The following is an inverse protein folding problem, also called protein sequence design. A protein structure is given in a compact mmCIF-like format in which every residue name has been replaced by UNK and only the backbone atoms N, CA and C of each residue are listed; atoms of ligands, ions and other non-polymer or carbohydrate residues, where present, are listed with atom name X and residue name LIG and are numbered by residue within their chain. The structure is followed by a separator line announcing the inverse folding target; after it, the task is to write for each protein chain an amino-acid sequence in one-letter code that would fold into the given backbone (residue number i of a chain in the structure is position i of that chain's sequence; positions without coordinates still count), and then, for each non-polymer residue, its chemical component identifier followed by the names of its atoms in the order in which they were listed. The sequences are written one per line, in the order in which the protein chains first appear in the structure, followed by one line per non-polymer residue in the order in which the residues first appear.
data_IF_415157077223
#
_entry.id   IF_415157077223
#
_cell.length_a   1.000
_cell.length_b   1.000
_cell.length_c   1.000
_cell.angle_alpha   90.00
_cell.angle_beta   90.00
_cell.angle_gamma   90.00
#
_symmetry.space_group_name_H-M   'P 1'
#
loop_
_entity.id
_entity.type
_entity.pdbx_description
1 polymer ?
#
# COMPACT_ATOMS: atom_id res chain seq x y z
N UNK A 1 14.40 -21.94 -10.29
CA UNK A 1 13.97 -21.25 -10.43
C UNK A 1 13.25 -20.49 -10.53
N UNK A 2 13.42 -20.68 -9.97
CA UNK A 2 13.29 -19.55 -10.61
C UNK A 2 12.69 -19.08 -10.66
N UNK A 3 13.05 -18.64 -10.10
CA UNK A 3 12.49 -17.35 -10.71
C UNK A 3 12.22 -17.01 -11.38
N UNK A 4 12.21 -17.02 -11.11
CA UNK A 4 12.53 -15.86 -12.09
C UNK A 4 11.38 -14.71 -11.81
N UNK A 5 10.95 -15.05 -11.06
CA UNK A 5 9.82 -13.46 -10.53
C UNK A 5 10.52 -12.26 -10.23
N UNK A 6 10.85 -11.48 -11.26
CA UNK A 6 11.46 -10.29 -11.41
C UNK A 6 10.74 -9.90 -10.16
N UNK A 7 11.37 -9.23 -9.18
CA UNK A 7 10.85 -8.23 -8.22
C UNK A 7 10.56 -6.31 -8.17
N UNK A 8 9.61 -6.37 -8.05
CA UNK A 8 9.66 -4.43 -8.42
C UNK A 8 9.32 -4.07 -7.38
N UNK A 9 9.09 -2.55 -7.21
CA UNK A 9 9.24 -1.62 -6.43
C UNK A 9 7.58 -1.43 -6.42
N UNK A 10 6.85 -1.30 -5.20
CA UNK A 10 5.31 -0.72 -5.55
C UNK A 10 5.27 0.55 -4.47
N UNK A 11 4.24 1.42 -4.95
CA UNK A 11 4.02 1.89 -4.02
C UNK A 11 2.37 1.93 -3.50
N UNK A 12 2.58 1.61 -2.07
CA UNK A 12 0.65 1.77 -1.43
C UNK A 12 0.54 2.53 -0.88
N UNK A 13 -0.41 3.78 -1.12
CA UNK A 13 -1.22 3.97 0.13
C UNK A 13 -2.32 3.77 0.26
N UNK A 14 -2.89 3.97 1.80
CA UNK A 14 -3.35 3.36 2.39
C UNK A 14 -4.29 4.37 3.24
N UNK A 15 -5.49 4.18 3.75
CA UNK A 15 -6.53 4.51 4.67
C UNK A 15 -6.61 3.35 5.49
N UNK A 16 -6.43 3.50 6.97
CA UNK A 16 -6.76 2.95 7.83
C UNK A 16 -7.75 3.61 9.37
N UNK A 17 -8.54 2.70 10.04
CA UNK A 17 -9.14 3.59 10.79
C UNK A 17 -8.58 4.10 11.80
N UNK A 18 -7.70 3.12 12.59
CA UNK A 18 -7.17 3.95 14.01
C UNK A 18 -5.41 3.97 13.31
N UNK A 19 -4.62 5.28 13.92
CA UNK A 19 -3.29 4.72 14.18
C UNK A 19 -2.69 3.64 15.06
N UNK A 20 -1.42 3.11 14.04
CA UNK A 20 -1.31 1.78 14.31
C UNK A 20 -1.58 1.03 13.64
N UNK A 21 -3.04 1.21 12.73
CA UNK A 21 -3.10 -0.05 11.83
C UNK A 21 -2.15 -0.27 10.41
N UNK A 22 -1.58 0.87 10.92
CA UNK A 22 -0.47 0.98 9.29
C UNK A 22 0.45 -0.47 9.56
N UNK A 23 0.55 -0.95 10.96
CA UNK A 23 1.58 -2.45 11.27
C UNK A 23 0.48 -3.38 10.33
N UNK A 24 -0.90 -3.31 10.85
CA UNK A 24 -1.63 -4.19 9.72
C UNK A 24 -1.39 -4.31 8.35
N UNK A 25 -1.49 -3.88 7.76
CA UNK A 25 -1.04 -3.53 6.01
C UNK A 25 0.56 -4.22 5.76
N UNK A 26 1.80 -3.79 6.92
CA UNK A 26 2.68 -4.39 6.34
C UNK A 26 3.18 -5.69 7.12
N UNK A 27 1.90 -6.09 7.80
CA UNK A 27 1.96 -7.58 8.17
C UNK A 27 1.39 -7.99 7.05
N UNK A 28 0.12 -8.12 6.59
CA UNK A 28 -0.29 -8.82 5.31
C UNK A 28 0.78 -8.59 4.26
N UNK A 29 1.52 -7.25 4.04
CA UNK A 29 2.51 -7.29 2.70
C UNK A 29 3.72 -8.35 2.92
N UNK A 30 4.26 -8.77 4.24
CA UNK A 30 5.42 -9.34 5.04
C UNK A 30 5.14 -10.80 4.84
N UNK A 31 3.64 -10.94 5.13
CA UNK A 31 2.83 -13.10 4.98
C UNK A 31 3.17 -13.29 3.36
N UNK A 32 3.11 -12.14 2.34
CA UNK A 32 3.27 -12.43 1.21
C UNK A 32 4.53 -12.92 0.64
N UNK A 33 5.72 -12.80 1.74
CA UNK A 33 6.70 -12.03 1.41
C UNK A 33 7.81 -11.52 0.71
N UNK A 34 6.81 -10.56 0.37
CA UNK A 34 7.47 -8.89 0.61
C UNK A 34 8.28 -7.85 1.13
N UNK A 35 8.98 -7.57 0.74
CA UNK A 35 9.92 -6.67 1.69
C UNK A 35 9.24 -5.35 1.42
N UNK A 36 9.11 -4.82 3.14
CA UNK A 36 9.21 -3.38 2.78
C UNK A 36 10.31 -2.44 3.43
N UNK A 37 10.43 -1.61 1.57
CA UNK A 37 11.78 -0.87 1.83
C UNK A 37 11.80 0.28 2.30
N UNK A 38 10.61 0.97 2.65
CA UNK A 38 10.75 2.14 2.80
C UNK A 38 9.02 2.42 3.37
N UNK A 39 9.05 3.53 3.89
CA UNK A 39 7.59 4.02 4.45
C UNK A 39 7.47 5.48 5.07
N UNK A 40 6.80 6.11 5.01
CA UNK A 40 6.12 7.58 5.45
C UNK A 40 5.89 7.74 6.48
N UNK A 41 5.30 9.07 6.91
CA UNK A 41 4.56 9.18 8.07
C UNK A 41 3.05 8.78 8.10
N UNK A 42 2.52 8.55 8.96
CA UNK A 42 1.03 8.33 8.88
C UNK A 42 0.25 9.37 9.28
N UNK A 43 -0.40 10.36 8.86
CA UNK A 43 -1.06 11.23 9.09
C UNK A 43 -2.58 11.19 9.51
N UNK A 44 -3.27 11.87 10.24
CA UNK A 44 -4.72 11.71 10.42
C UNK A 44 -5.18 12.46 9.45
N UNK A 45 -6.26 12.75 8.54
CA UNK A 45 -6.90 12.73 7.78
C UNK A 45 -8.23 12.90 7.97
N UNK A 46 -9.13 14.05 7.75
CA UNK A 46 -10.82 14.04 8.19
C UNK A 46 -11.32 13.85 6.47
N UNK A 47 -11.94 13.17 6.32
CA UNK A 47 -12.49 12.20 5.32
C UNK A 47 -13.76 13.02 5.12
N UNK A 48 -13.84 13.62 3.67
CA UNK A 48 -14.85 14.55 3.27
C UNK A 48 -16.59 13.64 3.78
N UNK A 49 -16.11 12.64 3.41
CA UNK A 49 -17.34 11.56 3.15
C UNK A 49 -17.00 10.25 4.08
N UNK A 50 -17.83 9.90 5.39
CA UNK A 50 -17.66 9.12 5.83
C UNK A 50 -17.36 7.50 4.82
N UNK A 51 -16.35 6.56 5.39
CA UNK A 51 -15.91 5.60 4.52
C UNK A 51 -16.22 4.70 5.69
N UNK A 52 -17.46 3.34 5.86
CA UNK A 52 -17.88 2.55 6.73
C UNK A 52 -18.17 3.39 7.23
N UNK A 53 -18.61 4.33 7.73
CA UNK A 53 -19.15 5.16 8.92
C UNK A 53 -17.61 5.85 9.48
N UNK A 54 -16.59 5.90 9.32
CA UNK A 54 -15.48 6.75 9.69
C UNK A 54 -15.42 8.00 9.23
N UNK A 55 -15.06 9.09 10.06
CA UNK A 55 -15.27 10.64 9.24
C UNK A 55 -13.45 10.94 9.70
N UNK A 56 -12.84 10.18 10.45
CA UNK A 56 -11.63 10.42 9.94
C UNK A 56 -10.70 9.05 9.98
N UNK A 57 -9.55 8.60 9.23
CA UNK A 57 -8.16 7.59 8.86
C UNK A 57 -7.76 8.37 9.31
N UNK A 58 -6.61 7.45 9.19
CA UNK A 58 -5.47 7.58 8.95
C UNK A 58 -4.69 7.24 7.94
N UNK A 59 -3.76 8.07 7.06
CA UNK A 59 -3.45 7.97 5.80
C UNK A 59 -1.75 7.90 5.81
N UNK A 60 -1.78 7.02 4.99
CA UNK A 60 0.21 6.12 5.04
C UNK A 60 0.63 5.76 4.08
N UNK A 61 1.84 5.52 3.73
CA UNK A 61 2.09 4.98 2.21
C UNK A 61 3.36 4.32 2.47
N UNK A 62 3.43 3.27 2.18
CA UNK A 62 4.79 2.41 2.30
C UNK A 62 5.15 2.33 0.41
N UNK A 63 6.61 1.30 0.33
CA UNK A 63 6.98 0.93 -0.81
C UNK A 63 7.57 -0.80 -0.57
N UNK A 64 6.83 -1.00 -1.05
CA UNK A 64 7.94 -2.67 -1.18
C UNK A 64 7.88 -3.68 -2.30
N UNK A 65 9.06 -4.36 -2.18
CA UNK A 65 9.40 -5.13 -3.25
C UNK A 65 8.53 -6.45 -3.50
N UNK A 66 8.11 -7.03 -4.81
CA UNK A 66 7.14 -8.04 -4.63
C UNK A 66 7.09 -8.19 -6.31
N UNK A 67 6.50 -9.55 -6.81
CA UNK A 67 6.01 -10.00 -8.01
C UNK A 67 4.48 -9.26 -8.15
N UNK A 68 4.34 -8.93 -9.74
CA UNK A 68 3.44 -8.37 -9.75
C UNK A 68 2.15 -9.69 -9.77
N UNK A 69 2.43 -10.66 -9.55
CA UNK A 69 1.37 -11.82 -9.03
C UNK A 69 1.02 -11.95 -7.51
N UNK A 70 2.28 -11.58 -6.58
CA UNK A 70 1.83 -11.40 -5.06
C UNK A 70 1.46 -10.16 -5.19
N UNK A 71 1.53 -8.94 -5.42
CA UNK A 71 0.85 -7.40 -5.21
C UNK A 71 -0.73 -7.96 -5.66
N UNK A 72 -1.46 -8.69 -6.81
CA UNK A 72 -2.65 -8.91 -6.70
C UNK A 72 -3.01 -9.69 -5.80
N UNK A 73 -2.68 -10.68 -5.29
CA UNK A 73 -2.63 -11.32 -3.55
C UNK A 73 -2.39 -10.61 -2.74
N UNK A 74 -1.65 -9.60 -2.52
CA UNK A 74 -1.51 -8.40 -1.21
C UNK A 74 -2.81 -7.42 -1.27
N UNK A 75 -3.13 -6.83 -2.50
CA UNK A 75 -4.31 -5.75 -2.80
C UNK A 75 -5.60 -6.82 -2.46
N UNK A 76 -5.88 -8.14 -2.76
CA UNK A 76 -7.06 -8.43 -2.25
C UNK A 76 -6.79 -9.05 -0.62
N UNK A 77 -6.08 -9.34 0.22
CA UNK A 77 -6.34 -9.81 1.36
C UNK A 77 -6.04 -8.21 1.98
N UNK A 78 -5.35 -7.26 1.67
CA UNK A 78 -5.64 -6.22 2.56
C UNK A 78 -7.17 -5.28 2.55
N UNK A 79 -7.62 -5.56 0.98
CA UNK A 79 -9.11 -5.02 0.92
C UNK A 79 -10.31 -5.86 2.23
N UNK A 80 -10.10 -7.25 2.08
CA UNK A 80 -10.67 -7.93 3.18
C UNK A 80 -10.64 -7.40 4.57
N UNK A 81 -9.81 -6.58 4.99
CA UNK A 81 -9.29 -6.32 6.13
C UNK A 81 -9.95 -5.31 6.56
N UNK A 82 -10.80 -5.55 7.71
CA UNK A 82 -11.97 -4.42 7.97
C UNK A 82 -11.40 -2.71 8.71
N UNK A 83 -9.91 -3.25 9.17
CA UNK A 83 -9.29 -1.81 9.61
C UNK A 83 -8.80 -1.34 8.75
N UNK A 84 -8.79 -1.45 7.47
CA UNK A 84 -8.37 -0.81 5.99
C UNK A 84 -9.41 -0.58 5.40
N UNK A 85 -9.58 0.48 4.92
CA UNK A 85 -10.61 1.50 4.74
C UNK A 85 -10.49 1.68 2.84
N UNK A 86 -9.11 2.11 2.72
CA UNK A 86 -8.89 2.05 1.40
C UNK A 86 -7.33 1.59 0.65
N UNK A 87 -7.17 1.47 -0.11
CA UNK A 87 -5.71 0.93 -1.04
C UNK A 87 -5.45 1.69 -1.90
N UNK A 88 -4.42 1.86 -2.87
CA UNK A 88 -4.04 2.41 -3.67
C UNK A 88 -2.87 2.01 -4.24
N UNK A 89 -2.62 0.71 -4.68
CA UNK A 89 -1.29 0.31 -5.40
C UNK A 89 -0.93 1.06 -6.99
N UNK A 90 -0.05 1.81 -6.51
CA UNK A 90 0.85 1.83 -8.16
C UNK A 90 2.13 1.28 -8.39
N UNK A 91 2.21 1.08 -9.83
CA UNK A 91 3.27 0.52 -10.23
C UNK A 91 4.31 1.23 -10.53
N UNK A 92 5.33 0.62 -10.35
CA UNK A 92 6.53 1.48 -9.92
C UNK A 92 6.49 2.93 -10.91
N UNK A 93 7.15 3.93 -9.99
CA UNK A 93 7.13 5.20 -10.36
C UNK A 93 8.37 5.15 -11.54
N UNK A 94 8.21 5.49 -12.37
CA UNK A 94 9.41 5.55 -12.74
C UNK A 94 10.05 6.62 -13.67
N UNK A 95 9.75 6.05 -12.71
CA UNK A 95 9.58 7.02 -12.73
C UNK A 95 9.82 7.55 -13.56
N UNK A 96 9.98 7.30 -13.45
CA UNK A 96 10.09 7.88 -13.73
C UNK A 96 9.62 9.11 -13.88
N UNK A 97 9.87 8.41 -14.39
CA UNK A 97 9.98 9.07 -14.85
C UNK A 97 9.88 9.93 -15.29
N UNK A 98 10.17 10.14 -14.94
CA UNK A 98 9.24 10.61 -15.59
C UNK A 98 9.65 11.52 -15.78
N UNK A 99 9.52 11.35 -16.08
CA UNK A 99 9.30 12.42 -16.45
C UNK A 99 8.40 13.04 -16.41
N UNK A 100 8.16 12.71 -16.43
CA UNK A 100 7.92 12.85 -16.51
C UNK A 100 6.89 14.10 -16.90
N UNK A 101 6.99 13.67 -16.79
CA UNK A 101 6.69 14.76 -16.75
C UNK A 101 6.70 15.52 -16.99
N UNK A 102 6.63 15.77 -16.96
CA UNK A 102 6.64 16.03 -16.96
C UNK A 102 6.03 17.23 -17.32
N UNK A 103 6.01 17.71 -17.54
CA UNK A 103 5.49 18.05 -17.67
C UNK A 103 5.01 18.28 -17.28
#
# INVERSE_FOLDING_TARGET
MEENKEKKSYELSFLVVNKGDENVVESVISRHGAEVTDHGMVSEVRLSYPIKKNKIAHFGFLYFLSSPEEVEKISHDLKLNPVILRILVITPPIAKSGGRRMR
#
